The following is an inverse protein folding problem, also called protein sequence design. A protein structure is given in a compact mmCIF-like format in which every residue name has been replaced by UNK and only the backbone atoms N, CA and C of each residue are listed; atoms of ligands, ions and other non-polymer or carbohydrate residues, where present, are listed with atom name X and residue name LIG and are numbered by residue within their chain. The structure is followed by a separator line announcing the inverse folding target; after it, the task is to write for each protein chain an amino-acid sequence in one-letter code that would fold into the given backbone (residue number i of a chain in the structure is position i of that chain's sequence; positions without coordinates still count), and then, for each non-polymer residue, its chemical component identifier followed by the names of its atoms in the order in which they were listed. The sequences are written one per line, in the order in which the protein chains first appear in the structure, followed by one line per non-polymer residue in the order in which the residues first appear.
data_IF_684356569246
#
_entry.id   IF_684356569246
#
_cell.length_a   1.000
_cell.length_b   1.000
_cell.length_c   1.000
_cell.angle_alpha   90.00
_cell.angle_beta   90.00
_cell.angle_gamma   90.00
#
_symmetry.space_group_name_H-M   'P 1'
#
loop_
_entity.id
_entity.type
_entity.pdbx_description
1 polymer ?
#
# COMPACT_ATOMS: atom_id res chain seq x y z
N UNK A 1 18.92 11.32 -3.11
CA UNK A 1 18.47 11.01 -1.52
C UNK A 1 17.01 12.07 -1.51
N UNK A 2 16.08 11.29 -1.20
CA UNK A 2 14.58 11.82 -1.30
C UNK A 2 14.13 12.52 0.44
N UNK A 3 15.11 13.46 0.58
CA UNK A 3 14.66 14.31 2.25
C UNK A 3 13.16 14.11 2.81
N UNK A 4 12.36 14.25 1.81
CA UNK A 4 11.32 14.76 1.94
C UNK A 4 9.98 13.40 1.71
N UNK A 5 10.82 12.66 1.31
CA UNK A 5 9.67 11.27 0.66
C UNK A 5 9.34 10.34 2.10
N UNK A 6 8.31 9.88 2.38
CA UNK A 6 7.92 8.76 3.51
C UNK A 6 7.73 7.65 2.91
N UNK A 7 8.40 6.93 3.47
CA UNK A 7 8.28 5.25 2.92
C UNK A 7 8.16 4.39 3.89
N UNK A 8 7.15 3.75 4.12
CA UNK A 8 6.19 3.00 5.05
C UNK A 8 6.38 1.59 4.83
N UNK A 9 6.67 0.45 5.33
CA UNK A 9 6.88 -0.83 5.18
C UNK A 9 6.16 -1.69 5.90
N UNK A 10 5.22 -2.48 5.96
CA UNK A 10 4.81 -3.63 6.71
C UNK A 10 4.55 -4.48 5.56
N UNK A 11 4.87 -5.96 6.26
CA UNK A 11 5.24 -7.12 5.22
C UNK A 11 5.27 -7.02 4.25
N UNK A 12 4.59 -7.74 3.30
CA UNK A 12 4.67 -7.07 1.76
C UNK A 12 4.14 -5.92 1.12
N UNK A 13 3.66 -5.25 2.13
CA UNK A 13 3.24 -3.63 1.38
C UNK A 13 4.32 -2.73 1.63
N UNK A 14 4.62 -1.65 0.64
CA UNK A 14 5.40 -0.64 0.76
C UNK A 14 4.34 0.69 -0.03
N UNK A 15 4.14 1.54 1.04
CA UNK A 15 3.80 2.81 0.82
C UNK A 15 5.16 3.88 0.35
N UNK A 16 4.59 4.57 -0.58
CA UNK A 16 5.67 5.69 -1.06
C UNK A 16 5.08 6.95 -1.08
N UNK A 17 5.23 8.27 -0.58
CA UNK A 17 4.45 9.32 -0.60
C UNK A 17 5.75 10.48 -0.63
N UNK A 18 5.67 11.21 -1.69
CA UNK A 18 6.33 12.57 -1.72
C UNK A 18 5.66 13.84 -1.83
N UNK A 19 5.92 15.12 -1.89
CA UNK A 19 5.28 16.44 -1.77
C UNK A 19 4.82 16.81 -3.22
N UNK A 20 5.42 16.00 -4.22
CA UNK A 20 5.23 16.43 -5.63
C UNK A 20 4.90 15.11 -6.14
N UNK A 21 4.12 15.43 -7.49
CA UNK A 21 3.64 13.86 -8.92
C UNK A 21 5.58 13.59 -9.10
N UNK A 22 6.04 14.53 -9.41
CA UNK A 22 7.81 14.56 -9.99
C UNK A 22 8.48 13.60 -9.01
N UNK A 23 8.25 14.14 -7.44
CA UNK A 23 9.37 13.57 -6.69
C UNK A 23 9.13 12.29 -6.21
N UNK A 24 7.86 12.13 -6.58
CA UNK A 24 6.64 10.91 -5.85
C UNK A 24 7.60 9.37 -7.52
N UNK A 25 7.24 10.04 -8.32
CA UNK A 25 7.87 8.97 -9.32
C UNK A 25 9.36 8.91 -9.44
N UNK A 26 10.00 9.79 -8.94
CA UNK A 26 11.24 9.75 -9.22
C UNK A 26 11.77 8.54 -7.43
N UNK A 27 11.17 8.64 -6.44
CA UNK A 27 11.31 7.91 -5.28
C UNK A 27 10.66 6.68 -5.67
N UNK A 28 9.54 6.56 -6.48
CA UNK A 28 8.69 5.43 -6.97
C UNK A 28 9.90 4.33 -7.49
N UNK A 29 10.56 4.90 -8.55
CA UNK A 29 11.75 4.53 -9.35
C UNK A 29 12.76 3.78 -9.04
N UNK A 30 13.27 4.79 -7.84
CA UNK A 30 14.21 3.93 -7.11
C UNK A 30 14.26 2.98 -6.15
N UNK A 31 13.41 3.10 -5.54
CA UNK A 31 12.66 1.94 -4.83
C UNK A 31 11.75 0.76 -5.27
N UNK A 32 11.84 0.86 -6.33
CA UNK A 32 11.77 -0.48 -7.68
C UNK A 32 12.57 -0.78 -8.19
N UNK A 33 14.08 -0.07 -8.55
CA UNK A 33 15.23 -0.63 -8.76
C UNK A 33 16.07 -1.39 -6.99
N UNK A 34 15.56 -0.43 -6.56
CA UNK A 34 16.38 -0.78 -5.23
C UNK A 34 15.74 -2.46 -5.06
N UNK A 35 14.36 -2.68 -5.27
CA UNK A 35 14.23 -3.87 -5.01
C UNK A 35 14.54 -4.85 -5.59
N UNK A 36 14.34 -4.63 -6.75
CA UNK A 36 14.48 -5.50 -8.08
C UNK A 36 16.37 -5.80 -8.30
N UNK A 37 17.47 -4.85 -7.75
CA UNK A 37 18.96 -5.83 -7.43
C UNK A 37 18.62 -6.69 -6.04
N UNK A 38 17.67 -6.61 -5.22
CA UNK A 38 17.83 -7.62 -4.17
C UNK A 38 17.09 -8.73 -4.66
N UNK A 39 16.40 -8.72 -5.64
CA UNK A 39 15.69 -9.87 -6.08
C UNK A 39 14.10 -9.75 -5.80
N UNK A 40 13.78 -8.50 -5.68
CA UNK A 40 12.10 -8.81 -4.69
C UNK A 40 11.71 -7.70 -6.17
N UNK A 41 10.96 -8.59 -6.64
CA UNK A 41 10.16 -8.04 -7.86
C UNK A 41 8.61 -7.29 -7.60
N UNK A 42 8.25 -6.22 -8.06
CA UNK A 42 6.97 -6.35 -8.01
C UNK A 42 6.17 -6.61 -9.01
N UNK A 43 5.36 -7.85 -8.64
CA UNK A 43 4.25 -7.73 -10.23
C UNK A 43 3.47 -6.28 -10.11
N UNK A 44 3.54 -5.95 -11.91
CA UNK A 44 2.62 -4.84 -12.32
C UNK A 44 1.10 -4.72 -11.98
N UNK A 45 0.39 -6.02 -11.39
CA UNK A 45 -0.71 -5.79 -11.55
C UNK A 45 -1.00 -5.36 -9.55
N UNK A 46 -0.11 -5.49 -8.66
CA UNK A 46 0.40 -5.12 -7.21
C UNK A 46 0.25 -3.65 -7.19
N UNK A 47 1.16 -3.15 -8.13
CA UNK A 47 1.59 -1.60 -8.19
C UNK A 47 0.37 -0.58 -8.11
N UNK A 48 0.56 0.04 -7.05
CA UNK A 48 -1.05 1.03 -7.07
C UNK A 48 -0.57 2.46 -7.26
N UNK A 49 -0.47 3.33 -8.60
CA UNK A 49 -0.56 4.37 -8.46
C UNK A 49 -1.03 5.35 -8.84
N UNK A 50 -2.31 5.11 -8.66
CA UNK A 50 -3.61 6.09 -8.90
C UNK A 50 -4.31 5.49 -7.54
N UNK A 51 -5.51 7.00 -7.13
CA UNK A 51 -5.85 6.27 -5.94
C UNK A 51 -7.61 5.98 -6.41
N UNK A 52 -8.05 5.52 -5.77
CA UNK A 52 -7.80 4.81 -4.04
C UNK A 52 -6.93 3.56 -4.20
N UNK A 53 -5.87 4.16 -3.16
CA UNK A 53 -4.86 3.26 -2.57
C UNK A 53 -4.79 2.33 -1.76
N UNK A 54 -5.05 0.69 -1.39
CA UNK A 54 -5.09 0.16 -0.81
C UNK A 54 -4.07 0.07 0.05
N UNK A 55 -4.36 0.06 1.66
CA UNK A 55 -2.98 0.05 2.56
C UNK A 55 -3.41 -0.62 3.96
N UNK A 56 -2.85 -1.56 4.13
CA UNK A 56 -3.28 -2.48 5.43
C UNK A 56 -4.77 -2.37 6.44
N UNK A 57 -5.52 -2.67 5.10
CA UNK A 57 -7.15 -2.83 4.97
C UNK A 57 -7.43 -1.46 5.43
N UNK A 58 -7.00 -0.84 4.78
CA UNK A 58 -7.41 0.89 4.73
C UNK A 58 -7.39 1.34 3.54
N UNK A 59 -8.49 1.76 3.12
CA UNK A 59 -8.82 2.80 1.31
C UNK A 59 -8.13 4.34 1.56
N UNK A 60 -6.97 4.57 1.03
CA UNK A 60 -6.41 5.70 1.31
C UNK A 60 -6.67 6.47 -0.12
N UNK A 61 -7.74 7.37 -0.12
CA UNK A 61 -7.81 9.46 -1.48
C UNK A 61 -6.61 9.66 -1.02
N UNK A 62 -6.93 11.07 -2.24
CA UNK A 62 -6.08 11.91 -1.85
C UNK A 62 -5.68 12.68 -1.27
N UNK A 63 -7.13 12.58 -0.35
CA UNK A 63 -7.19 13.77 1.06
C UNK A 63 -7.68 13.06 2.32
N UNK A 64 -8.30 12.33 2.65
CA UNK A 64 -8.68 11.35 3.01
C UNK A 64 -8.95 9.57 3.45
N UNK A 65 -8.75 9.01 4.71
CA UNK A 65 -8.40 7.53 4.71
C UNK A 65 -9.64 6.89 4.95
N UNK A 66 -9.91 5.60 4.99
CA UNK A 66 -11.52 5.51 5.15
C UNK A 66 -11.13 3.51 5.46
N UNK A 67 -11.70 3.15 6.50
CA UNK A 67 -11.48 1.41 6.83
C UNK A 67 -12.09 1.40 5.56
N UNK A 68 -11.61 0.04 4.90
CA UNK A 68 -11.79 -1.54 4.29
C UNK A 68 -13.59 -1.71 4.61
N UNK A 69 -14.54 -1.27 3.72
CA UNK A 69 -15.83 -2.11 4.31
C UNK A 69 -15.53 -3.52 4.69
N UNK A 70 -15.73 -4.01 6.33
CA UNK A 70 -15.49 -4.98 6.71
C UNK A 70 -17.02 -5.40 6.60
N UNK A 71 -17.56 -6.38 6.27
CA UNK A 71 -19.25 -7.23 6.22
C UNK A 71 -18.96 -7.84 7.53
N UNK A 72 -19.49 -7.43 8.55
CA UNK A 72 -19.58 -8.34 9.82
C UNK A 72 -20.58 -9.35 9.52
N UNK A 73 -20.22 -10.85 9.24
CA UNK A 73 -21.24 -11.64 9.21
C UNK A 73 -21.73 -12.03 10.66
N UNK A 74 -23.32 -11.70 10.56
CA UNK A 74 -23.88 -11.91 11.69
C UNK A 74 -23.92 -13.30 12.08
N UNK A 75 -24.31 -14.52 11.06
CA UNK A 75 -24.53 -15.41 11.05
C UNK A 75 -22.67 -16.25 11.29
N UNK A 76 -22.88 -16.29 12.61
CA UNK A 76 -21.52 -17.36 13.08
C UNK A 76 -21.39 -18.42 13.41
N UNK A 77 -20.88 -20.00 12.49
CA UNK A 77 -20.80 -21.05 12.78
C UNK A 77 -20.02 -21.42 13.46
N UNK A 78 -19.19 -20.99 12.95
CA UNK A 78 -18.12 -21.81 13.45
C UNK A 78 -16.37 -20.70 14.10
N UNK A 79 -15.57 -21.06 14.80
CA UNK A 79 -14.84 -20.37 15.47
C UNK A 79 -14.00 -19.54 14.37
N UNK A 80 -13.33 -19.79 13.17
CA UNK A 80 -12.85 -19.30 11.83
C UNK A 80 -13.88 -17.76 11.56
N UNK A 81 -15.12 -18.40 11.62
CA UNK A 81 -16.10 -17.67 11.18
C UNK A 81 -16.12 -16.05 11.63
N UNK A 82 -15.39 -16.34 13.27
CA UNK A 82 -15.45 -15.23 14.38
C UNK A 82 -14.10 -14.22 14.01
N UNK A 83 -13.11 -15.48 13.98
CA UNK A 83 -11.86 -15.00 13.35
C UNK A 83 -11.42 -14.36 12.02
N UNK A 84 -12.37 -14.43 10.97
CA UNK A 84 -12.33 -14.14 9.79
C UNK A 84 -12.99 -12.46 9.42
#
# INVERSE_FOLDING_TARGET
LFPEAIIFHYMDDILVAAPTSDKLTLVHDSVKEALANHGLEIAPEKEQKISPWKYLGLIIDERTFRPQAVTLSTRIKTLNDLQS
#
